data_IF_087405232618
#
_entry.id   IF_087405232618
#
_cell.length_a   1.000
_cell.length_b   1.000
_cell.length_c   1.000
_cell.angle_alpha   90.00
_cell.angle_beta   90.00
_cell.angle_gamma   90.00
#
_symmetry.space_group_name_H-M   'P 1'
#
loop_
_entity.id
_entity.type
_entity.pdbx_description
1 polymer ?
#
# COMPACT_ATOMS: atom_id res chain seq x y z
N UNK A 1 -7.75 15.19 -8.80
CA UNK A 1 -7.66 14.53 -10.39
C UNK A 1 -8.30 15.24 -11.43
N UNK A 2 -9.23 16.05 -11.50
CA UNK A 2 -9.61 16.60 -12.59
C UNK A 2 -8.70 17.80 -13.27
N UNK A 3 -7.54 18.30 -12.94
CA UNK A 3 -6.84 19.20 -13.05
C UNK A 3 -6.05 18.46 -13.91
N UNK A 4 -5.56 17.00 -14.44
CA UNK A 4 -4.95 16.29 -14.65
C UNK A 4 -5.71 15.94 -16.20
N UNK A 5 -4.65 15.93 -17.09
CA UNK A 5 -5.42 15.06 -18.50
C UNK A 5 -5.68 13.26 -18.19
N UNK A 6 -6.68 13.55 -19.03
CA UNK A 6 -7.67 11.82 -18.62
C UNK A 6 -6.27 10.76 -18.79
N UNK A 7 -5.47 10.89 -20.08
CA UNK A 7 -4.71 10.17 -20.28
C UNK A 7 -3.75 9.92 -19.45
N UNK A 8 -2.95 11.18 -19.18
CA UNK A 8 -1.85 10.79 -17.73
C UNK A 8 -1.96 10.32 -16.61
N UNK A 9 -3.16 10.84 -16.28
CA UNK A 9 -3.63 9.57 -14.94
C UNK A 9 -4.02 8.46 -15.30
N UNK A 10 -4.09 7.91 -16.15
CA UNK A 10 -4.74 6.60 -16.31
C UNK A 10 -3.21 5.67 -17.16
N UNK A 11 -2.34 6.75 -17.51
CA UNK A 11 -0.79 6.18 -18.08
C UNK A 11 0.29 5.71 -16.93
N UNK A 12 -0.16 6.73 -15.75
CA UNK A 12 0.78 6.24 -14.42
C UNK A 12 -0.27 4.89 -13.45
N UNK A 13 -1.25 4.92 -13.86
CA UNK A 13 -1.92 3.34 -12.89
C UNK A 13 -1.23 2.17 -13.90
N UNK A 14 -1.36 2.17 -15.21
CA UNK A 14 -0.99 1.19 -16.06
C UNK A 14 0.67 1.22 -16.21
N UNK A 15 1.56 1.93 -16.04
CA UNK A 15 2.49 2.00 -15.51
C UNK A 15 2.82 1.22 -14.78
N UNK A 16 2.16 1.33 -13.49
CA UNK A 16 2.51 0.37 -12.01
C UNK A 16 1.91 -0.50 -12.19
N UNK A 17 1.52 -1.35 -13.14
CA UNK A 17 0.87 -2.28 -13.46
C UNK A 17 -0.72 -2.55 -13.05
N UNK A 18 -1.09 -1.68 -13.23
CA UNK A 18 -2.83 -2.08 -13.18
C UNK A 18 -3.40 -2.41 -14.10
N UNK A 19 -4.17 -3.34 -14.33
CA UNK A 19 -4.94 -3.99 -15.48
C UNK A 19 -4.30 -4.97 -15.90
N UNK A 20 -3.45 -5.10 -15.69
CA UNK A 20 -2.14 -6.20 -16.14
C UNK A 20 -1.59 -7.35 -14.41
N UNK A 21 -1.84 -8.80 -14.55
CA UNK A 21 -1.33 -9.92 -14.17
C UNK A 21 0.38 -9.38 -13.79
N UNK A 22 0.99 -9.59 -12.44
CA UNK A 22 2.06 -9.30 -11.82
C UNK A 22 3.31 -10.36 -12.54
N UNK A 23 3.18 -11.36 -13.02
CA UNK A 23 3.71 -12.51 -13.64
C UNK A 23 4.65 -13.04 -12.75
N UNK A 24 4.68 -13.12 -11.51
CA UNK A 24 5.45 -13.60 -10.56
C UNK A 24 6.01 -14.87 -10.81
N UNK A 25 5.40 -15.86 -11.83
CA UNK A 25 4.97 -17.48 -11.77
C UNK A 25 3.72 -17.84 -11.23
N UNK A 26 3.03 -16.87 -10.49
CA UNK A 26 1.87 -17.95 -9.52
C UNK A 26 0.90 -18.15 -10.63
N UNK A 27 0.21 -19.67 -10.54
CA UNK A 27 -0.64 -20.06 -11.43
C UNK A 27 -1.92 -18.99 -10.92
N UNK A 28 -2.65 -18.69 -12.36
CA UNK A 28 -3.94 -18.10 -12.33
C UNK A 28 -3.90 -16.80 -11.70
N UNK A 29 -2.73 -15.77 -11.95
CA UNK A 29 -2.84 -14.51 -11.62
C UNK A 29 -4.43 -13.70 -11.87
N UNK A 30 -5.08 -12.65 -10.98
CA UNK A 30 -5.72 -11.88 -11.26
C UNK A 30 -5.39 -10.91 -12.29
N UNK A 31 -5.85 -10.45 -13.23
CA UNK A 31 -5.10 -9.15 -14.07
C UNK A 31 -5.63 -7.78 -13.23
N UNK A 32 -6.73 -7.85 -12.46
CA UNK A 32 -7.80 -6.60 -12.09
C UNK A 32 -8.41 -6.50 -13.34
N UNK A 33 -8.91 -4.89 -13.21
CA UNK A 33 -9.62 -4.21 -14.37
C UNK A 33 -9.20 -2.57 -14.14
N UNK A 34 -8.66 -2.08 -15.03
CA UNK A 34 -8.46 -0.79 -15.31
C UNK A 34 -9.11 0.17 -16.61
N UNK A 35 -9.94 0.19 -16.78
CA UNK A 35 -10.65 0.73 -17.91
C UNK A 35 -10.16 2.11 -18.92
N UNK A 36 -10.12 1.71 -20.05
CA UNK A 36 -9.31 2.38 -21.32
C UNK A 36 -9.39 4.08 -20.74
N UNK A 37 -8.88 4.93 -20.73
CA UNK A 37 -9.25 6.02 -20.68
C UNK A 37 -10.05 7.23 -21.58
N UNK A 38 -9.72 6.55 -22.60
CA UNK A 38 -10.98 7.16 -23.66
C UNK A 38 -12.28 6.97 -23.57
N UNK A 39 -12.80 6.17 -22.55
CA UNK A 39 -14.01 5.93 -22.08
C UNK A 39 -14.47 6.30 -21.12
N UNK A 40 -13.65 7.24 -20.01
CA UNK A 40 -14.16 8.52 -19.64
C UNK A 40 -14.76 9.29 -19.20
N UNK A 41 -15.92 9.20 -18.51
CA UNK A 41 -16.43 10.73 -17.89
C UNK A 41 -15.87 11.14 -16.82
N UNK A 42 -16.02 12.60 -16.68
CA UNK A 42 -15.33 13.10 -15.67
C UNK A 42 -15.58 12.58 -14.10
N UNK A 43 -16.90 11.77 -14.14
CA UNK A 43 -16.97 11.01 -12.61
C UNK A 43 -16.52 10.00 -12.48
N UNK A 44 -15.67 9.60 -13.59
CA UNK A 44 -14.97 7.80 -13.72
C UNK A 44 -13.45 9.00 -12.92
N UNK A 45 -13.08 9.36 -13.82
CA UNK A 45 -11.85 9.56 -13.26
C UNK A 45 -11.87 10.75 -11.78
N UNK A 46 -12.77 11.24 -11.57
CA UNK A 46 -13.07 11.50 -10.12
C UNK A 46 -12.94 10.14 -8.77
N UNK A 47 -13.96 9.30 -9.55
CA UNK A 47 -13.61 8.41 -8.64
C UNK A 47 -12.47 7.31 -8.26
N UNK A 48 -12.04 7.32 -9.61
CA UNK A 48 -10.66 6.64 -9.54
C UNK A 48 -9.80 7.40 -8.70
N UNK A 49 -9.24 8.60 -8.52
CA UNK A 49 -8.65 9.17 -7.77
C UNK A 49 -8.60 8.94 -6.02
N UNK A 50 -9.93 7.92 -5.67
CA UNK A 50 -10.11 7.77 -4.37
C UNK A 50 -10.30 6.36 -4.59
N UNK A 51 -9.60 5.62 -5.44
CA UNK A 51 -9.81 3.98 -5.05
C UNK A 51 -11.33 2.90 -5.82
N UNK A 52 -11.70 3.66 -6.65
CA UNK A 52 -13.24 3.34 -6.85
C UNK A 52 -12.94 2.90 -8.68
N UNK A 53 -13.55 2.28 -9.34
CA UNK A 53 -13.60 2.12 -10.43
C UNK A 53 -12.39 1.41 -11.67
N UNK A 54 -11.89 0.76 -10.38
CA UNK A 54 -10.58 -0.20 -10.78
C UNK A 54 -10.98 -1.38 -10.14
N UNK A 55 -10.14 -2.38 -10.24
CA UNK A 55 -9.74 -3.98 -9.32
C UNK A 55 -8.37 -3.80 -9.41
N UNK A 56 -7.68 -4.64 -8.35
CA UNK A 56 -6.25 -4.85 -8.10
C UNK A 56 -5.83 -6.18 -7.08
N UNK A 57 -5.19 -7.03 -7.50
CA UNK A 57 -4.68 -7.65 -6.14
C UNK A 57 -4.10 -7.23 -5.00
N UNK A 58 -4.16 -7.52 -4.23
CA UNK A 58 -3.11 -7.45 -3.02
C UNK A 58 -1.62 -7.36 -3.35
N UNK A 59 -0.96 -8.14 -4.72
CA UNK A 59 0.11 -8.56 -4.96
C UNK A 59 0.46 -7.16 -5.68
N UNK A 60 -0.59 -7.01 -6.85
CA UNK A 60 -0.18 -5.79 -7.67
C UNK A 60 -0.05 -4.75 -6.85
N UNK A 61 -0.88 -4.58 -5.93
CA UNK A 61 -0.83 -3.43 -4.74
C UNK A 61 0.39 -3.18 -4.32
N UNK A 62 1.03 -4.17 -3.73
CA UNK A 62 2.21 -4.59 -2.95
C UNK A 62 3.15 -4.07 -4.27
N UNK A 63 3.17 -4.58 -5.57
CA UNK A 63 4.29 -4.16 -6.09
C UNK A 63 3.77 -3.00 -6.69
N UNK A 64 2.98 -2.24 -6.66
CA UNK A 64 3.37 -0.80 -6.50
C UNK A 64 4.16 0.22 -5.67
N UNK A 65 3.60 -0.35 -5.16
CA UNK A 65 4.30 0.55 -3.18
C UNK A 65 5.81 0.02 -3.96
N UNK A 66 6.39 -0.52 -4.56
CA UNK A 66 7.94 -0.29 -4.75
C UNK A 66 8.32 0.55 -5.53
N UNK A 67 7.50 1.23 -6.48
CA UNK A 67 8.03 2.85 -7.25
C UNK A 67 8.12 3.70 -6.05
N UNK A 68 7.30 3.72 -5.08
CA UNK A 68 7.22 4.43 -3.99
C UNK A 68 8.68 4.24 -2.94
N UNK A 69 9.09 2.82 -2.40
CA UNK A 69 9.90 2.29 -1.83
C UNK A 69 11.08 2.92 -2.49
N UNK A 70 11.59 2.44 -2.80
CA UNK A 70 12.87 2.64 -4.17
C UNK A 70 12.84 3.46 -5.03
N UNK A 71 12.41 5.33 -4.50
CA UNK A 71 12.62 6.37 -5.00
C UNK A 71 12.05 6.67 -6.28
N UNK A 72 11.05 6.11 -6.82
CA UNK A 72 10.26 5.85 -7.72
C UNK A 72 10.70 5.22 -8.91
N UNK A 73 11.25 4.13 -8.71
CA UNK A 73 12.04 2.53 -9.14
C UNK A 73 10.74 1.28 -9.01
N UNK A 74 9.79 1.16 -9.91
CA UNK A 74 8.82 -0.14 -10.06
C UNK A 74 10.06 -1.53 -9.92
N UNK A 75 9.97 -2.27 -9.61
CA UNK A 75 10.06 -3.72 -9.36
C UNK A 75 9.38 -4.38 -9.61
N UNK A 76 9.82 -5.79 -10.58
CA UNK A 76 8.98 -6.89 -10.91
C UNK A 76 8.88 -7.99 -9.29
N UNK A 77 8.24 -8.54 -9.28
CA UNK A 77 7.85 -9.11 -8.53
C UNK A 77 8.54 -11.12 -8.28
N UNK A 78 9.25 -11.23 -7.20
CA UNK A 78 9.54 -13.05 -7.60
C UNK A 78 9.17 -13.97 -6.39
N UNK A 79 8.48 -14.88 -6.54
CA UNK A 79 8.57 -16.14 -5.75
C UNK A 79 9.96 -16.75 -5.23
N UNK A 80 10.86 -16.85 -6.39
CA UNK A 80 12.22 -17.36 -6.25
C UNK A 80 12.99 -16.24 -5.70
N UNK A 81 14.20 -16.85 -4.62
CA UNK A 81 15.30 -15.86 -4.33
C UNK A 81 15.53 -15.64 -5.67
N UNK A 82 16.22 -14.20 -5.42
CA UNK A 82 16.94 -13.45 -6.95
C UNK A 82 18.00 -13.27 -6.28
N UNK A 83 19.24 -12.40 -6.72
CA UNK A 83 20.39 -11.57 -6.28
C UNK A 83 20.42 -10.20 -6.46
N UNK A 84 19.56 -9.97 -8.21
CA UNK A 84 18.74 -8.67 -8.84
C UNK A 84 17.85 -8.50 -9.57
N UNK A 85 16.95 -7.93 -9.56
CA UNK A 85 15.53 -7.93 -10.32
C UNK A 85 16.01 -7.02 -11.96
N UNK A 86 15.58 -7.93 -12.98
CA UNK A 86 15.86 -7.88 -14.20
C UNK A 86 14.93 -6.94 -14.91
N UNK A 87 14.05 -6.30 -14.27
CA UNK A 87 12.47 -5.71 -15.03
C UNK A 87 12.71 -4.89 -13.76
N UNK A 88 13.67 -3.86 -13.90
CA UNK A 88 13.29 -1.98 -13.25
C UNK A 88 12.85 -1.25 -14.06
N UNK A 89 12.03 -0.33 -13.80
CA UNK A 89 11.07 1.01 -14.48
C UNK A 89 11.12 1.94 -13.92
N UNK A 90 11.56 3.37 -14.06
CA UNK A 90 11.53 4.13 -13.40
C UNK A 90 9.92 5.20 -13.90
N UNK A 91 9.21 5.34 -12.68
CA UNK A 91 7.96 5.74 -12.58
C UNK A 91 8.22 7.14 -12.18
N UNK A 92 8.21 7.31 -11.14
CA UNK A 92 8.53 8.74 -10.63
C UNK A 92 10.12 9.14 -10.75
N UNK A 93 10.14 10.45 -10.54
CA UNK A 93 11.63 11.12 -9.95
C UNK A 93 11.67 10.55 -8.49
N UNK A 94 12.99 10.37 -7.95
CA UNK A 94 13.34 10.16 -6.60
C UNK A 94 12.70 10.91 -5.72
N UNK A 95 12.86 12.66 -6.14
CA UNK A 95 12.37 13.55 -5.13
C UNK A 95 10.59 13.19 -5.19
N UNK A 96 10.05 12.75 -6.11
CA UNK A 96 8.35 13.13 -6.28
C UNK A 96 8.44 11.92 -5.67
N UNK A 97 9.06 10.51 -5.57
CA UNK A 97 8.76 9.65 -4.50
C UNK A 97 8.70 9.44 -3.09
N UNK A 98 9.89 10.47 -2.68
CA UNK A 98 10.62 10.46 -1.59
C UNK A 98 9.45 12.04 -0.68
N UNK A 99 8.91 12.60 -1.84
CA UNK A 99 8.04 13.63 -1.01
C UNK A 99 6.55 12.98 -0.93
N UNK A 100 6.14 11.57 -1.71
CA UNK A 100 4.99 11.14 -1.22
C UNK A 100 5.05 10.17 -0.16
N UNK A 101 6.05 9.71 -0.15
CA UNK A 101 6.59 8.80 1.28
C UNK A 101 6.44 9.67 2.55
N UNK A 102 6.33 10.74 2.43
CA UNK A 102 6.53 11.96 4.31
C UNK A 102 5.05 12.18 4.06
N UNK A 103 4.39 12.15 2.82
CA UNK A 103 3.44 12.48 2.95
C UNK A 103 2.17 11.70 3.50
N UNK A 104 2.82 10.26 3.19
CA UNK A 104 1.95 8.88 4.06
C UNK A 104 2.66 8.26 5.22
N UNK A 105 3.68 9.17 5.71
CA UNK A 105 3.99 9.17 7.41
C UNK A 105 2.80 9.91 8.11
N UNK A 106 2.55 11.12 7.52
CA UNK A 106 1.51 11.76 7.88
C UNK A 106 -0.20 11.07 8.10
N UNK A 107 0.51 9.93 7.47
CA UNK A 107 -1.59 9.04 7.83
C UNK A 107 -1.19 8.37 8.98
N UNK A 108 -0.04 8.06 9.66
CA UNK A 108 0.25 7.48 11.07
C UNK A 108 0.56 8.26 12.33
N UNK A 109 0.09 9.77 11.58
CA UNK A 109 0.74 10.79 13.19
C UNK A 109 -0.58 10.23 14.17
N UNK A 110 -0.88 11.14 15.03
CA UNK A 110 -1.83 10.98 16.33
C UNK A 110 -2.91 11.15 15.65
N UNK A 111 -3.02 12.33 14.91
CA UNK A 111 -4.09 13.10 14.20
C UNK A 111 -4.33 12.65 12.80
N UNK A 112 -3.84 11.68 12.31
CA UNK A 112 -3.58 10.48 11.04
C UNK A 112 -4.80 9.66 11.16
N UNK A 113 -5.11 8.51 9.95
CA UNK A 113 -6.68 8.03 9.82
C UNK A 113 -5.82 6.65 9.85
N UNK A 114 -4.45 6.39 10.73
CA UNK A 114 -4.28 4.80 10.53
C UNK A 114 -2.99 5.46 11.56
N UNK A 115 -3.47 5.42 12.75
CA UNK A 115 -2.19 5.95 14.07
C UNK A 115 -1.87 4.23 14.37
N UNK A 116 -2.75 3.08 14.84
CA UNK A 116 -2.52 1.99 14.54
C UNK A 116 -1.60 1.28 13.86
N UNK A 117 -1.28 1.41 12.87
CA UNK A 117 -0.15 1.59 11.89
C UNK A 117 1.07 1.27 12.12
N UNK A 118 1.53 2.25 13.91
CA UNK A 118 2.80 2.64 13.93
C UNK A 118 3.77 1.13 14.20
N UNK A 119 4.76 1.54 14.59
CA UNK A 119 5.68 0.65 14.82
C UNK A 119 6.84 0.82 15.21
N UNK A 120 7.03 0.92 17.11
CA UNK A 120 7.71 1.05 17.85
C UNK A 120 9.49 1.15 17.02
N UNK A 121 9.87 2.48 17.24
CA UNK A 121 11.52 2.49 16.64
C UNK A 121 11.99 2.61 15.16
N UNK A 122 10.63 2.45 14.41
CA UNK A 122 10.33 3.11 12.98
C UNK A 122 9.63 3.65 12.93
N UNK A 123 10.13 4.57 11.65
CA UNK A 123 9.13 5.29 10.42
C UNK A 123 8.51 4.30 9.65
N UNK A 124 7.46 4.49 9.89
CA UNK A 124 6.13 4.43 8.81
C UNK A 124 5.30 4.92 7.45
N UNK A 125 5.21 4.58 6.51
CA UNK A 125 4.78 5.09 5.68
C UNK A 125 3.85 4.27 5.32
N UNK A 126 2.41 4.49 4.97
CA UNK A 126 1.19 4.04 4.86
C UNK A 126 -0.12 4.25 4.28
N UNK A 127 -0.91 3.97 3.90
CA UNK A 127 -2.50 3.85 3.52
C UNK A 127 -3.58 3.21 3.77
N UNK A 128 -4.32 4.04 4.63
CA UNK A 128 -5.73 3.10 5.05
C UNK A 128 -6.95 2.92 3.80
N UNK A 129 -7.36 1.79 3.36
CA UNK A 129 -8.51 1.44 2.49
C UNK A 129 -9.81 1.02 3.36
N UNK A 130 -11.05 1.62 2.84
CA UNK A 130 -11.85 1.07 3.10
C UNK A 130 -13.31 0.78 2.13
N UNK A 131 -13.24 -0.27 1.40
CA UNK A 131 -14.18 -0.36 0.27
C UNK A 131 -15.70 -1.18 0.83
N UNK A 132 -16.37 -0.83 -0.30
CA UNK A 132 -17.76 -1.49 -0.54
C UNK A 132 -17.32 -2.74 -1.09
N UNK A 133 -17.86 -3.81 -1.16
CA UNK A 133 -17.53 -4.98 -1.84
C UNK A 133 -19.29 -4.63 -2.58
N UNK A 134 -18.70 -5.05 -4.00
CA UNK A 134 -19.82 -4.96 -5.66
C UNK A 134 -19.98 -6.44 -5.23
N UNK A 135 -21.22 -6.42 -5.36
CA UNK A 135 -22.21 -7.60 -5.71
C UNK A 135 -23.54 -7.58 -6.93
N UNK A 136 -23.89 -8.93 -6.78
CA UNK A 136 -25.28 -8.59 -7.90
C UNK A 136 -26.22 -7.50 -7.64
N UNK A 137 -26.23 -6.33 -8.20
CA UNK A 137 -26.93 -5.29 -8.49
C UNK A 137 -26.54 -4.08 -7.54
N UNK A 138 -24.96 -4.18 -7.29
CA UNK A 138 -24.40 -3.07 -6.45
C UNK A 138 -23.75 -3.17 -5.87
N UNK A 139 -23.06 -2.53 -4.08
CA UNK A 139 -22.76 -2.69 -3.57
C UNK A 139 -23.22 -3.55 -2.43
N UNK A 140 -22.64 -4.66 -1.78
CA UNK A 140 -23.72 -5.64 -1.12
C UNK A 140 -23.63 -4.43 0.77
N UNK A 141 -24.63 -4.72 1.26
CA UNK A 141 -25.07 -4.12 2.54
C UNK A 141 -23.99 -4.85 3.35
N UNK A 142 -23.27 -3.74 4.10
CA UNK A 142 -22.60 -4.13 5.23
C UNK A 142 -21.35 -4.93 4.96
N UNK A 143 -20.67 -4.97 3.98
CA UNK A 143 -20.28 -5.97 3.62
C UNK A 143 -18.76 -5.04 3.04
N UNK A 144 -17.25 -5.16 3.66
CA UNK A 144 -16.56 -4.20 3.30
C UNK A 144 -14.96 -4.50 3.14
N UNK A 145 -14.36 -4.59 2.44
CA UNK A 145 -12.82 -4.70 2.44
C UNK A 145 -12.15 -3.79 3.11
N UNK A 146 -11.45 -3.94 4.16
CA UNK A 146 -10.49 -2.89 5.20
C UNK A 146 -9.24 -3.54 4.78
N UNK A 147 -8.30 -2.59 4.21
CA UNK A 147 -6.83 -2.68 3.82
C UNK A 147 -6.03 -1.48 4.34
N UNK A 148 -4.62 -2.28 4.72
CA UNK A 148 -3.42 -1.27 4.98
C UNK A 148 -2.63 -1.51 4.12
N UNK A 149 -2.26 -0.53 3.58
CA UNK A 149 -0.74 -1.21 2.58
C UNK A 149 0.33 0.12 3.23
N UNK A 150 1.29 -0.76 3.50
CA UNK A 150 2.40 0.49 4.30
C UNK A 150 4.10 -0.40 3.96
N UNK A 151 5.21 0.60 4.12
CA UNK A 151 6.25 0.16 4.03
C UNK A 151 7.10 0.82 5.10
N UNK A 152 8.03 0.23 6.06
CA UNK A 152 8.96 0.44 6.88
C UNK A 152 10.22 -0.16 6.58
N UNK A 153 11.42 1.14 7.23
CA UNK A 153 11.08 2.05 7.75
C UNK A 153 10.93 2.74 6.41
N UNK A 154 10.06 4.01 6.66
CA UNK A 154 10.05 4.88 5.29
C UNK A 154 11.27 5.90 4.83
N UNK A 155 11.87 6.08 5.74
CA UNK A 155 13.14 6.84 5.43
C UNK A 155 14.23 5.79 4.37
N UNK A 156 14.47 4.76 4.78
CA UNK A 156 14.96 3.38 3.63
C UNK A 156 14.37 2.51 3.87
N UNK A 157 13.19 2.21 3.27
CA UNK A 157 11.97 1.26 3.27
C UNK A 157 12.81 -0.05 2.93
N UNK A 158 12.60 -1.16 3.57
CA UNK A 158 13.15 -2.77 3.60
C UNK A 158 11.83 -3.69 3.17
N UNK A 159 10.45 -3.15 3.60
CA UNK A 159 9.47 -4.24 3.35
C UNK A 159 8.04 -3.38 3.41
N UNK A 160 7.35 -3.93 2.47
CA UNK A 160 6.33 -3.50 1.96
C UNK A 160 5.25 -4.42 2.08
N UNK A 161 4.15 -4.08 3.14
CA UNK A 161 3.20 -5.07 3.14
C UNK A 161 2.02 -4.66 2.96
N UNK A 162 0.93 -5.30 2.47
CA UNK A 162 -0.36 -5.35 2.32
C UNK A 162 -1.43 -6.30 3.45
N UNK A 163 -1.66 -5.47 3.89
CA UNK A 163 -3.12 -6.73 4.95
C UNK A 163 -4.36 -5.90 4.17
N UNK A 164 -5.20 -6.99 3.98
CA UNK A 164 -6.38 -7.33 3.55
C UNK A 164 -7.42 -8.22 3.97
N UNK A 165 -8.62 -7.22 4.95
CA UNK A 165 -9.58 -8.64 5.77
C UNK A 165 -10.70 -8.14 5.15
N UNK A 166 -11.58 -9.00 4.77
CA UNK A 166 -12.46 -9.57 3.99
C UNK A 166 -13.70 -9.84 4.91
N UNK A 167 -15.46 -8.98 4.58
CA UNK A 167 -16.03 -8.54 6.09
C UNK A 167 -15.95 -8.75 7.15
N UNK A 168 -15.13 -7.87 7.92
CA UNK A 168 -14.62 -7.69 9.28
C UNK A 168 -15.48 -7.23 10.08
N UNK A 169 -16.29 -8.47 11.08
CA UNK A 169 -17.41 -8.91 11.64
C UNK A 169 -17.82 -8.29 13.18
N UNK A 170 -16.32 -7.43 13.93
CA UNK A 170 -16.52 -7.26 15.31
C UNK A 170 -16.91 -6.16 15.83
N UNK A 171 -17.83 -5.51 14.57
CA UNK A 171 -18.23 -3.85 15.04
C UNK A 171 -17.26 -2.66 14.78
N UNK A 172 -16.54 -3.54 13.91
CA UNK A 172 -15.32 -1.69 13.32
C UNK A 172 -14.95 -2.91 12.09
N UNK A 173 -15.04 -1.66 10.88
CA UNK A 173 -15.10 -2.12 9.30
C UNK A 173 -14.03 -0.81 8.65
N UNK A 174 -12.94 0.27 9.64
CA UNK A 174 -12.11 0.79 9.28
C UNK A 174 -10.94 0.42 8.70
N UNK A 175 -10.00 0.70 7.62
CA UNK A 175 -8.89 0.04 7.38
C UNK A 175 -7.64 0.49 8.69
N UNK A 176 -7.67 1.72 9.07
CA UNK A 176 -7.20 2.07 10.22
C UNK A 176 -7.33 1.53 11.30
N UNK A 177 -8.50 0.49 11.67
CA UNK A 177 -8.52 0.09 13.15
C UNK A 177 -8.77 -1.44 13.16
N UNK A 178 -9.06 -2.05 11.85
CA UNK A 178 -8.81 -3.39 11.64
C UNK A 178 -7.49 -4.06 10.90
N UNK A 179 -7.16 -3.58 9.80
CA UNK A 179 -5.82 -3.98 9.59
C UNK A 179 -4.41 -3.37 9.44
N UNK A 180 -4.66 -1.59 10.13
CA UNK A 180 -3.63 -1.53 10.41
C UNK A 180 -2.60 -2.25 12.05
N UNK A 181 -3.40 -2.30 12.90
CA UNK A 181 -2.96 -3.28 14.05
C UNK A 181 -2.28 -4.64 13.56
N UNK A 182 -3.17 -5.58 12.78
CA UNK A 182 -2.31 -6.73 12.27
C UNK A 182 -0.79 -6.10 11.35
N UNK A 183 -0.73 -5.16 10.55
CA UNK A 183 0.37 -4.67 9.70
C UNK A 183 1.53 -4.24 10.87
N UNK A 184 0.97 -3.69 11.93
CA UNK A 184 1.92 -2.91 12.88
C UNK A 184 2.62 -4.39 13.46
N UNK A 185 2.12 -5.35 13.59
CA UNK A 185 2.57 -6.81 14.54
C UNK A 185 3.41 -7.10 13.99
N UNK A 186 2.84 -7.81 12.41
CA UNK A 186 3.77 -8.28 11.08
C UNK A 186 5.06 -7.77 10.42
N UNK A 187 4.73 -6.20 10.79
CA UNK A 187 5.83 -5.61 10.43
C UNK A 187 6.91 -5.40 11.17
N UNK A 188 6.68 -5.14 12.59
CA UNK A 188 7.63 -5.27 13.44
C UNK A 188 8.46 -6.69 13.84
N UNK A 189 7.78 -7.46 13.90
CA UNK A 189 8.29 -8.85 13.84
C UNK A 189 9.22 -9.01 12.81
N UNK A 190 8.84 -8.64 11.39
CA UNK A 190 9.26 -8.97 10.40
C UNK A 190 11.09 -8.36 10.58
N UNK A 191 10.43 -7.22 10.57
CA UNK A 191 11.75 -5.79 10.70
C UNK A 191 12.76 -6.65 11.83
N UNK A 192 12.64 -6.92 12.27
CA UNK A 192 13.16 -7.95 13.67
C UNK A 192 13.77 -9.05 13.96
N UNK A 193 13.56 -10.13 12.50
CA UNK A 193 14.09 -11.05 12.48
C UNK A 193 14.75 -10.92 11.16
N UNK A 194 14.71 -10.00 9.89
CA UNK A 194 15.28 -9.46 9.34
C UNK A 194 16.53 -8.23 9.55
N UNK A 195 16.89 -8.05 10.76
CA UNK A 195 18.19 -6.98 12.12
C UNK A 195 17.75 -6.07 11.10
N UNK A 196 16.64 -5.42 10.40
CA UNK A 196 16.76 -4.07 10.37
C UNK A 196 16.86 -2.98 11.36
N UNK A 197 17.50 -1.89 11.08
CA UNK A 197 18.28 -0.99 12.23
C UNK A 197 17.12 -0.08 12.53
N UNK A 198 16.39 0.04 13.84
CA UNK A 198 15.63 1.67 14.30
C UNK A 198 15.93 3.05 13.40
N UNK A 199 14.94 3.20 12.83
CA UNK A 199 15.58 4.90 12.57
C UNK A 199 14.68 5.91 13.38
N UNK A 200 13.71 5.86 14.28
CA UNK A 200 13.00 6.61 15.45
C UNK A 200 13.88 6.27 16.92
N UNK A 201 14.43 7.39 17.61
CA UNK A 201 14.81 6.85 18.76
C UNK A 201 13.78 7.21 19.63
N UNK A 202 12.35 8.41 19.51
CA UNK A 202 11.47 8.29 20.45
C UNK A 202 10.28 7.88 20.76
N UNK A 203 10.37 7.02 19.32
CA UNK A 203 9.11 5.63 19.43
C UNK A 203 10.02 4.29 19.90
N UNK A 204 10.79 4.40 20.51
CA UNK A 204 11.26 3.33 21.30
C UNK A 204 10.67 2.77 22.58
N UNK A 205 10.16 1.69 22.68
CA UNK A 205 9.76 1.01 24.02
C UNK A 205 10.75 1.63 25.18
N UNK A 206 10.84 2.30 26.37
CA UNK A 206 11.55 1.78 27.58
C UNK A 206 11.66 0.81 27.68
N UNK A 207 12.78 0.37 27.31
CA UNK A 207 13.34 -0.78 28.48
C UNK A 207 13.88 -0.74 29.76
N UNK A 208 12.69 -0.67 31.13
CA UNK A 208 12.89 -0.93 32.08
C UNK A 208 13.85 -1.58 32.40
N UNK A 209 15.11 -1.81 32.44
CA UNK A 209 15.93 -2.72 32.48
C UNK A 209 15.92 -2.47 34.31
N UNK A 210 15.04 -3.49 34.83
CA UNK A 210 15.39 -3.48 36.51
C UNK A 210 16.59 -3.39 37.21
N UNK A 211 16.69 -2.70 37.54
CA UNK A 211 18.13 -2.40 38.63
C UNK A 211 17.56 -3.78 39.80
N UNK A 212 18.48 -4.99 39.42
CA UNK A 212 18.80 -5.81 40.31
C UNK A 212 19.62 -5.12 41.03
#
# INVERSE_FOLDING_TARGET
ALRMPPKYFWDIYHQLGFGDATASGFPSEANGALLDYANWKPFDQATLAFGYGLSVSALQLARSYTALADNGILHSVSLFKRSEDPETKRIFTSRTAKSVRAMMETVISKDGTAYEARVDGYSVAGKTGTVKKAGAGGYVEKSYFSVFAGMAPASNPRLIIVVMIDEPSAGQYYGGIVSAPVFSKVMSGALRILEVAPDQSDNMPVLLVGKN
#
